data_IF_884152677857
#
_entry.id   IF_884152677857
#
_cell.length_a   1.000
_cell.length_b   1.000
_cell.length_c   1.000
_cell.angle_alpha   90.00
_cell.angle_beta   90.00
_cell.angle_gamma   90.00
#
_symmetry.space_group_name_H-M   'P 1'
#
loop_
_entity.id
_entity.type
_entity.pdbx_description
1 polymer ?
#
# COMPACT_ATOMS: atom_id res chain seq x y z
N UNK A 1 4.08 -5.37 -15.92
CA UNK A 1 3.78 -6.79 -14.89
C UNK A 1 4.64 -7.27 -14.34
N UNK A 2 5.86 -7.80 -14.44
CA UNK A 2 6.56 -8.41 -13.63
C UNK A 2 6.85 -7.65 -12.30
N UNK A 3 7.39 -6.16 -12.49
CA UNK A 3 7.86 -5.47 -11.32
C UNK A 3 6.55 -4.88 -10.54
N UNK A 4 5.33 -5.24 -11.04
CA UNK A 4 4.02 -5.43 -9.64
C UNK A 4 4.09 -6.73 -9.63
N UNK A 5 4.41 -7.69 -9.90
CA UNK A 5 4.36 -8.88 -9.38
C UNK A 5 5.23 -9.31 -8.57
N UNK A 6 6.28 -8.45 -8.47
CA UNK A 6 7.43 -8.47 -7.51
C UNK A 6 7.25 -7.78 -6.52
N UNK A 7 6.08 -6.89 -5.89
CA UNK A 7 5.25 -6.48 -4.54
C UNK A 7 5.14 -7.74 -3.80
N UNK A 8 5.09 -6.87 -2.73
CA UNK A 8 5.16 -7.78 -1.60
C UNK A 8 3.42 -8.24 -1.57
N UNK A 9 3.29 -9.61 -1.69
CA UNK A 9 1.86 -10.46 -1.82
C UNK A 9 1.29 -10.48 -0.67
N UNK A 10 0.05 -9.78 -0.01
CA UNK A 10 -0.50 -10.06 1.59
C UNK A 10 -1.61 -10.61 1.43
N UNK A 11 -2.25 -11.17 0.57
CA UNK A 11 -3.46 -12.32 0.45
C UNK A 11 -3.76 -12.96 1.52
N UNK A 12 -2.89 -13.70 2.14
CA UNK A 12 -3.30 -14.76 3.05
C UNK A 12 -3.57 -13.73 4.60
N UNK A 13 -3.00 -12.78 4.59
CA UNK A 13 -3.02 -11.66 6.02
C UNK A 13 -4.04 -10.87 5.58
N UNK A 14 -4.35 -10.32 4.84
CA UNK A 14 -5.37 -9.83 4.47
C UNK A 14 -6.98 -10.32 4.79
N UNK A 15 -7.14 -11.68 3.77
CA UNK A 15 -7.74 -12.53 4.01
C UNK A 15 -8.24 -12.76 5.20
N UNK A 16 -7.29 -13.55 5.97
CA UNK A 16 -7.80 -13.49 7.36
C UNK A 16 -7.94 -13.11 8.25
N UNK A 17 -7.31 -11.33 7.98
CA UNK A 17 -7.82 -10.12 8.97
C UNK A 17 -9.45 -9.45 8.38
N UNK A 18 -9.51 -10.08 7.20
CA UNK A 18 -10.71 -9.45 7.01
C UNK A 18 -11.71 -10.31 5.59
N UNK A 19 -11.95 -11.62 6.32
CA UNK A 19 -12.37 -12.98 5.39
C UNK A 19 -13.63 -12.02 4.12
N UNK A 20 -14.10 -10.82 4.44
CA UNK A 20 -15.11 -10.99 3.73
C UNK A 20 -14.87 -10.11 2.20
N UNK A 21 -13.15 -9.71 2.88
CA UNK A 21 -12.76 -9.25 1.25
C UNK A 21 -12.47 -10.46 -0.06
N UNK A 22 -12.14 -11.93 0.73
CA UNK A 22 -12.26 -12.95 -0.60
C UNK A 22 -13.68 -12.59 -1.02
N UNK A 23 -14.73 -12.67 -0.32
CA UNK A 23 -16.04 -12.89 -1.52
C UNK A 23 -16.50 -11.61 -2.13
N UNK A 24 -15.55 -10.18 -1.81
CA UNK A 24 -15.78 -9.06 -2.83
C UNK A 24 -15.08 -9.24 -3.96
N UNK A 25 -13.57 -10.07 -3.95
CA UNK A 25 -12.17 -10.09 -4.45
C UNK A 25 -13.22 -11.26 -5.95
N UNK A 26 -13.85 -12.30 -5.39
CA UNK A 26 -14.43 -13.58 -6.22
C UNK A 26 -15.70 -12.71 -7.35
N UNK A 27 -16.18 -11.87 -6.62
CA UNK A 27 -17.56 -10.86 -7.24
C UNK A 27 -16.99 -9.78 -8.40
N UNK A 28 -15.79 -9.56 -7.76
CA UNK A 28 -15.17 -8.33 -8.99
C UNK A 28 -14.54 -9.21 -9.72
N UNK A 29 -13.85 -10.16 -9.95
CA UNK A 29 -13.42 -11.65 -10.92
C UNK A 29 -14.61 -12.08 -11.85
N UNK A 30 -15.37 -12.31 -11.45
CA UNK A 30 -16.54 -12.99 -12.14
C UNK A 30 -17.36 -11.53 -13.06
N UNK A 31 -18.08 -10.39 -12.35
CA UNK A 31 -17.95 -9.30 -13.16
C UNK A 31 -17.08 -8.60 -14.06
N UNK A 32 -15.32 -8.92 -13.89
CA UNK A 32 -14.56 -8.57 -15.38
C UNK A 32 -14.95 -9.60 -16.48
N UNK A 33 -14.81 -10.90 -15.94
CA UNK A 33 -14.63 -11.97 -16.90
C UNK A 33 -16.08 -12.46 -17.51
N UNK A 34 -17.31 -11.49 -17.07
CA UNK A 34 -18.56 -11.42 -17.54
C UNK A 34 -18.47 -10.20 -19.04
N UNK A 35 -18.20 -9.21 -18.33
CA UNK A 35 -18.12 -7.66 -19.30
C UNK A 35 -16.87 -8.20 -20.45
N UNK A 36 -15.98 -8.87 -20.31
CA UNK A 36 -15.13 -9.09 -21.00
C UNK A 36 -14.96 -10.72 -22.26
N UNK A 37 -16.11 -11.56 -21.96
CA UNK A 37 -16.51 -12.37 -22.66
C UNK A 37 -16.00 -12.65 -24.10
N UNK A 38 -16.70 -11.50 -24.62
CA UNK A 38 -16.38 -11.35 -26.25
C UNK A 38 -15.62 -10.06 -26.47
N UNK A 39 -14.48 -9.81 -25.28
CA UNK A 39 -13.71 -8.07 -25.79
C UNK A 39 -12.56 -9.33 -25.95
N UNK A 40 -11.19 -8.65 -26.70
CA UNK A 40 -9.64 -8.98 -26.94
C UNK A 40 -9.43 -9.52 -25.98
N UNK A 41 -9.48 -9.27 -24.46
CA UNK A 41 -9.24 -9.51 -23.21
C UNK A 41 -9.80 -10.60 -22.74
N UNK A 42 -10.55 -11.27 -23.35
CA UNK A 42 -11.49 -12.75 -22.64
C UNK A 42 -10.68 -13.38 -21.70
N UNK A 43 -9.35 -13.73 -22.60
CA UNK A 43 -8.50 -14.28 -21.71
C UNK A 43 -7.74 -14.35 -20.54
N UNK A 44 -7.34 -13.05 -20.70
CA UNK A 44 -6.44 -12.49 -19.87
C UNK A 44 -7.81 -11.91 -18.27
N UNK A 45 -9.01 -11.55 -18.57
CA UNK A 45 -9.79 -11.50 -17.65
C UNK A 45 -10.58 -12.62 -17.43
N UNK A 46 -10.28 -13.95 -18.20
CA UNK A 46 -11.07 -15.19 -17.72
C UNK A 46 -10.03 -16.08 -16.71
N UNK A 47 -8.81 -16.07 -16.57
CA UNK A 47 -7.89 -16.19 -15.83
C UNK A 47 -7.92 -15.54 -14.60
N UNK A 48 -8.30 -16.17 -13.10
CA UNK A 48 -8.53 -15.91 -12.01
C UNK A 48 -7.57 -15.29 -11.06
N UNK A 49 -5.87 -15.86 -12.05
CA UNK A 49 -4.86 -15.74 -11.36
C UNK A 49 -4.41 -14.15 -11.53
N UNK A 50 -4.71 -13.62 -12.56
CA UNK A 50 -4.82 -12.26 -12.73
C UNK A 50 -5.20 -11.37 -11.77
N UNK A 51 -6.63 -11.18 -11.61
CA UNK A 51 -6.86 -11.07 -10.34
C UNK A 51 -6.59 -11.10 -9.01
N UNK A 52 -6.77 -12.28 -8.76
CA UNK A 52 -5.72 -12.70 -7.51
C UNK A 52 -4.55 -12.06 -7.26
N UNK A 53 -4.00 -11.90 -8.09
CA UNK A 53 -2.31 -11.46 -7.97
C UNK A 53 -2.24 -9.69 -7.69
N UNK A 54 -3.54 -9.20 -8.43
CA UNK A 54 -3.85 -7.87 -8.17
C UNK A 54 -4.56 -7.60 -7.06
N UNK A 55 -5.30 -7.77 -6.25
CA UNK A 55 -5.88 -7.48 -5.17
C UNK A 55 -4.96 -8.19 -3.78
N UNK A 56 -3.90 -9.13 -4.11
CA UNK A 56 -2.99 -9.71 -3.09
C UNK A 56 -1.97 -9.09 -2.62
N UNK A 57 -2.03 -8.14 -3.97
CA UNK A 57 -0.64 -6.88 -4.02
C UNK A 57 -1.43 -5.22 -3.19
N UNK A 58 -2.67 -4.79 -3.82
CA UNK A 58 -3.30 -4.05 -3.54
C UNK A 58 -3.55 -3.31 -2.13
N UNK A 59 -4.06 -4.31 -1.03
CA UNK A 59 -3.60 -3.87 -0.08
C UNK A 59 -2.52 -3.61 0.80
N UNK A 60 -1.30 -3.75 0.60
CA UNK A 60 -0.19 -3.45 0.96
C UNK A 60 0.64 -2.32 0.14
N UNK A 61 0.20 -2.28 -0.68
CA UNK A 61 1.06 -1.18 -1.64
C UNK A 61 0.36 -0.14 -2.46
N UNK A 62 -1.06 0.19 -1.95
CA UNK A 62 -1.70 1.57 -2.09
C UNK A 62 -1.18 2.67 -1.67
N UNK A 63 -1.18 3.44 -2.57
CA UNK A 63 -0.82 5.07 -2.09
C UNK A 63 -2.66 5.75 -2.12
N UNK A 64 -2.95 5.97 -0.83
CA UNK A 64 -4.34 6.89 -1.15
C UNK A 64 -3.87 8.59 -1.48
N UNK A 65 -5.11 8.97 -2.40
CA UNK A 65 -4.90 10.48 -2.67
C UNK A 65 -6.19 10.80 -2.01
N UNK A 66 -5.11 11.96 -1.70
CA UNK A 66 -6.37 13.20 -0.49
C UNK A 66 -6.22 14.11 -1.55
N UNK A 67 -7.77 14.98 -0.56
CA UNK A 67 -7.81 16.66 -0.86
C UNK A 67 -6.11 16.92 -0.13
N UNK A 68 -6.03 18.07 -0.80
CA UNK A 68 -5.00 18.97 -0.41
C UNK A 68 -5.66 20.24 -0.14
N UNK A 69 -4.85 21.43 0.79
CA UNK A 69 -4.24 20.56 1.43
C UNK A 69 -4.28 19.74 2.65
N UNK A 70 -3.61 19.38 3.31
CA UNK A 70 -4.17 17.77 3.33
C UNK A 70 -4.40 18.46 4.90
N UNK A 71 -5.70 18.09 5.96
CA UNK A 71 -6.44 18.63 6.91
C UNK A 71 -7.30 17.44 7.28
N UNK A 72 -7.61 17.25 8.87
CA UNK A 72 -7.99 16.24 9.58
C UNK A 72 -9.37 15.85 8.65
N UNK A 73 -10.29 17.07 7.72
CA UNK A 73 -11.46 16.75 7.34
C UNK A 73 -11.50 16.22 5.95
N UNK A 74 -9.91 15.72 5.25
CA UNK A 74 -9.40 15.94 3.63
C UNK A 74 -10.10 14.47 3.62
N UNK A 75 -11.10 15.23 2.27
CA UNK A 75 -11.90 13.85 1.60
C UNK A 75 -10.55 12.48 0.58
N UNK A 76 -11.07 11.54 0.71
CA UNK A 76 -10.35 10.31 -0.10
C UNK A 76 -10.77 10.24 -1.24
N UNK A 77 -10.00 10.85 -2.46
CA UNK A 77 -10.52 10.37 -3.71
C UNK A 77 -10.52 9.34 -4.65
N UNK A 78 -9.53 8.86 -4.18
CA UNK A 78 -9.42 7.02 -4.33
C UNK A 78 -8.08 6.42 -3.97
N UNK A 79 -7.50 5.42 -4.27
CA UNK A 79 -6.17 5.20 -4.17
C UNK A 79 -5.28 4.58 -5.42
N UNK A 80 -4.07 4.27 -5.89
CA UNK A 80 -3.30 3.78 -6.90
C UNK A 80 -2.35 3.00 -6.20
N UNK A 81 -1.54 2.17 -7.10
CA UNK A 81 -0.66 1.23 -6.97
C UNK A 81 0.87 2.05 -7.94
N UNK A 82 1.92 2.65 -7.51
CA UNK A 82 2.86 3.56 -7.67
C UNK A 82 4.32 2.29 -7.38
N UNK A 83 4.29 1.73 -8.35
CA UNK A 83 5.15 -0.07 -8.15
C UNK A 83 6.81 0.69 -7.85
N UNK A 84 7.43 1.47 -8.21
CA UNK A 84 8.66 2.25 -7.86
C UNK A 84 8.34 2.92 -6.34
N UNK A 85 7.28 3.41 -5.92
CA UNK A 85 7.11 4.03 -3.90
C UNK A 85 6.88 3.07 -3.35
N UNK A 86 5.79 1.63 -4.41
CA UNK A 86 5.95 1.06 -3.13
C UNK A 86 6.75 0.02 -2.85
N UNK A 87 8.20 0.03 -3.42
CA UNK A 87 9.35 -0.55 -2.63
C UNK A 87 10.11 0.43 -1.29
N UNK A 88 8.91 1.79 -1.21
CA UNK A 88 10.23 2.06 0.04
C UNK A 88 9.20 1.49 1.39
N UNK A 89 10.14 1.33 2.23
CA UNK A 89 9.54 0.59 3.68
C UNK A 89 9.16 1.53 4.91
N UNK A 90 8.26 0.93 5.65
CA UNK A 90 7.85 2.12 6.93
C UNK A 90 9.23 2.59 8.14
N UNK A 91 9.27 3.70 8.25
CA UNK A 91 9.72 3.93 9.51
C UNK A 91 9.00 5.00 10.27
N UNK A 92 9.14 4.94 11.57
CA UNK A 92 8.22 5.66 12.92
C UNK A 92 9.12 7.32 12.81
N UNK A 93 10.48 7.18 12.17
CA UNK A 93 11.85 8.26 11.65
C UNK A 93 12.45 8.04 10.15
N UNK A 94 11.01 8.78 9.56
CA UNK A 94 11.45 8.40 7.67
C UNK A 94 12.16 9.28 7.73
N UNK A 95 13.37 9.05 6.53
CA UNK A 95 14.25 10.00 5.93
C UNK A 95 13.58 10.53 4.54
N UNK A 96 12.59 10.12 4.25
CA UNK A 96 12.24 10.59 3.02
C UNK A 96 10.50 11.57 3.83
N UNK A 97 10.42 12.60 3.16
CA UNK A 97 8.70 13.14 2.65
C UNK A 97 8.45 12.88 1.51
N UNK A 98 6.96 12.29 1.47
CA UNK A 98 6.12 12.40 0.69
C UNK A 98 4.97 13.73 0.40
N UNK A 99 5.34 14.50 -0.48
CA UNK A 99 4.47 15.45 -1.11
C UNK A 99 3.81 15.37 -2.52
N UNK A 100 2.09 15.62 -2.37
CA UNK A 100 1.72 15.26 -3.56
C UNK A 100 2.05 16.86 -4.47
N UNK A 101 1.79 17.00 -5.69
CA UNK A 101 1.57 18.56 -6.32
C UNK A 101 0.88 17.53 -7.47
N UNK A 102 -0.13 18.46 -7.88
CA UNK A 102 -1.38 17.96 -8.70
C UNK A 102 -1.19 16.35 -9.19
N UNK A 103 -1.14 15.95 -9.70
CA UNK A 103 -0.92 14.23 -10.22
C UNK A 103 0.69 13.90 -9.99
N UNK A 104 1.46 14.31 -9.50
CA UNK A 104 2.59 13.65 -9.24
C UNK A 104 3.20 13.74 -7.25
N UNK A 105 3.89 12.15 -7.47
CA UNK A 105 4.22 12.18 -6.22
C UNK A 105 5.58 12.63 -5.95
N UNK A 106 6.40 13.27 -5.18
CA UNK A 106 7.90 13.46 -4.68
C UNK A 106 7.90 12.98 -3.54
N UNK A 107 9.05 12.18 -3.56
CA UNK A 107 9.77 11.87 -2.44
C UNK A 107 10.97 12.46 -2.00
N UNK A 108 11.21 13.33 -1.32
CA UNK A 108 12.75 14.30 -0.61
C UNK A 108 13.07 13.53 0.67
N UNK A 109 14.62 13.38 0.66
CA UNK A 109 15.06 13.58 1.29
C UNK A 109 14.44 14.61 2.56
N UNK A 110 14.43 13.97 4.13
CA UNK A 110 14.33 15.12 5.29
C UNK A 110 15.60 15.47 5.58
N UNK A 111 16.80 14.73 5.70
CA UNK A 111 18.27 14.95 6.03
C UNK A 111 19.16 14.29 5.27
N UNK A 112 20.57 13.97 5.12
CA UNK A 112 21.15 13.63 4.15
C UNK A 112 21.37 12.12 4.69
N UNK A 113 21.74 11.37 3.56
CA UNK A 113 21.75 9.54 3.62
C UNK A 113 22.99 9.94 3.03
N UNK A 114 23.24 8.38 3.70
CA UNK A 114 24.65 7.43 2.90
C UNK A 114 24.46 6.64 1.84
N UNK A 115 25.10 6.35 1.39
CA UNK A 115 25.02 5.32 0.05
C UNK A 115 25.02 3.60 1.04
N UNK A 116 24.02 3.33 1.06
CA UNK A 116 23.48 2.22 1.73
C UNK A 116 22.69 1.98 2.70
N UNK A 117 22.27 2.98 2.71
CA UNK A 117 20.99 3.53 3.91
C UNK A 117 19.81 3.16 3.12
N UNK A 118 18.84 2.42 3.41
CA UNK A 118 17.66 2.01 3.56
C UNK A 118 17.11 3.49 3.07
N UNK A 119 16.12 3.90 2.56
CA UNK A 119 15.07 5.26 2.37
C UNK A 119 13.57 4.76 2.62
N UNK A 120 13.05 4.79 3.65
CA UNK A 120 11.69 4.79 4.38
C UNK A 120 11.21 5.96 4.39
N UNK A 121 9.78 6.24 4.47
CA UNK A 121 8.41 6.41 4.50
C UNK A 121 7.54 6.27 5.59
N UNK A 122 6.70 7.29 5.93
CA UNK A 122 5.94 7.30 6.80
C UNK A 122 4.66 6.57 6.54
N UNK A 123 3.85 4.99 6.88
CA UNK A 123 2.53 4.93 6.32
C UNK A 123 1.80 5.57 6.81
N UNK A 124 1.72 6.23 7.99
CA UNK A 124 0.67 7.01 8.66
C UNK A 124 1.31 7.85 9.54
N UNK A 125 0.31 8.54 10.70
CA UNK A 125 0.64 9.02 11.69
C UNK A 125 2.32 8.57 12.36
N UNK A 126 2.88 9.55 12.65
CA UNK A 126 4.13 9.51 13.20
C UNK A 126 3.91 9.68 14.96
N UNK A 127 3.07 11.29 15.38
CA UNK A 127 2.47 11.98 16.70
C UNK A 127 1.95 10.22 17.52
N UNK A 128 1.68 9.44 17.67
CA UNK A 128 1.16 8.35 18.55
C UNK A 128 2.32 7.73 19.40
N UNK A 129 1.91 7.03 20.22
CA UNK A 129 2.74 6.05 21.37
C UNK A 129 3.11 5.08 20.60
N UNK A 130 3.99 4.31 21.02
CA UNK A 130 4.55 3.13 20.38
C UNK A 130 3.44 1.94 20.29
N UNK A 131 2.80 1.92 20.63
CA UNK A 131 1.22 0.29 21.00
C UNK A 131 0.57 1.08 19.87
N UNK A 132 -0.16 2.48 19.98
CA UNK A 132 -0.76 2.99 18.74
C UNK A 132 -0.32 2.71 17.70
N UNK A 133 0.82 3.42 17.12
CA UNK A 133 1.59 3.28 15.70
C UNK A 133 2.27 1.38 15.34
N UNK A 134 2.30 0.70 16.54
CA UNK A 134 2.50 -0.42 16.01
C UNK A 134 1.27 -1.42 15.83
N UNK A 135 0.31 -1.05 16.65
CA UNK A 135 -1.12 -1.86 16.37
C UNK A 135 -1.78 -1.30 14.25
N UNK A 136 -1.67 -0.18 14.59
CA UNK A 136 -1.65 0.33 13.02
C UNK A 136 -1.30 -0.08 12.18
N UNK A 137 0.47 -0.14 12.17
CA UNK A 137 0.93 -1.29 11.03
C UNK A 137 0.54 -2.55 10.66
N UNK A 138 -0.12 -2.79 12.53
CA UNK A 138 -0.20 -4.43 12.32
C UNK A 138 -1.69 -4.81 11.51
N UNK A 139 -2.37 -3.78 11.65
CA UNK A 139 -3.95 -3.61 11.42
C UNK A 139 -3.90 -3.34 9.61
N UNK A 140 -2.73 -2.73 9.04
CA UNK A 140 -3.33 -2.26 7.88
C UNK A 140 -1.78 -2.99 6.84
N UNK A 141 -1.02 -3.41 7.38
CA UNK A 141 0.21 -3.63 6.70
C UNK A 141 0.90 -5.33 7.07
N UNK A 142 0.19 -5.86 8.55
CA UNK A 142 0.68 -7.19 9.09
C UNK A 142 2.02 -7.20 9.24
N UNK A 143 2.45 -6.15 10.11
CA UNK A 143 4.06 -6.17 10.05
C UNK A 143 3.96 -5.46 11.63
N UNK A 144 5.33 -6.35 12.61
CA UNK A 144 5.65 -5.16 13.62
C UNK A 144 6.54 -4.24 13.59
N UNK A 145 6.64 -2.72 13.60
CA UNK A 145 8.15 -2.10 12.77
C UNK A 145 8.75 -2.24 14.41
N UNK A 146 10.11 -2.23 13.87
CA UNK A 146 11.94 -2.48 14.31
C UNK A 146 12.43 -1.31 14.00
N UNK A 147 12.00 -0.04 13.69
CA UNK A 147 12.85 1.15 13.39
C UNK A 147 13.20 1.47 14.71
N UNK A 148 14.29 2.65 14.36
CA UNK A 148 15.45 2.72 15.64
C UNK A 148 14.40 4.15 17.02
N UNK A 149 13.38 4.42 16.27
CA UNK A 149 12.42 5.06 17.08
C UNK A 149 11.41 4.02 17.78
N UNK A 150 10.88 3.13 17.12
CA UNK A 150 10.28 2.15 18.05
C UNK A 150 11.01 1.14 19.14
N UNK A 151 12.30 1.47 18.61
CA UNK A 151 13.70 0.35 19.67
C UNK A 151 13.94 1.47 20.82
N UNK A 152 13.62 2.85 20.69
CA UNK A 152 14.08 3.77 21.99
C UNK A 152 12.79 4.04 22.58
N UNK A 153 11.30 3.90 22.19
CA UNK A 153 10.53 3.97 22.55
C UNK A 153 9.69 2.53 23.71
N UNK A 154 10.52 1.63 23.56
CA UNK A 154 10.34 0.24 24.20
C UNK A 154 10.64 0.65 26.00
#
# INVERSE_FOLDING_TARGET
WNEFLSLQPNEIACVRSSPHQLSQWMRVYLFLASIFAAHPLRDLAADPTYARALFARDAGNSFGIWQLPHADESEMFGWGVWVDASYFNHSCAPNLVKRRTGRTFSFITTRPVTVGEELCISYGSVSDDIKARRRRLWEGWWFWCGCTRCAQDM
#
